data_IF_231811406055
#
_entry.id   IF_231811406055
#
_cell.length_a   1.000
_cell.length_b   1.000
_cell.length_c   1.000
_cell.angle_alpha   90.00
_cell.angle_beta   90.00
_cell.angle_gamma   90.00
#
_symmetry.space_group_name_H-M   'P 1'
#
loop_
_entity.id
_entity.type
_entity.pdbx_description
1 polymer ?
#
# COMPACT_ATOMS: atom_id res chain seq x y z
N UNK A 1 -4.05 7.97 -21.09
CA UNK A 1 -4.67 7.32 -21.62
C UNK A 1 -6.00 6.69 -20.30
N UNK A 2 -5.55 6.55 -19.13
CA UNK A 2 -6.27 5.85 -17.79
C UNK A 2 -7.05 6.77 -16.83
N UNK A 3 -7.25 8.10 -17.06
CA UNK A 3 -7.73 8.98 -16.48
C UNK A 3 -8.93 8.90 -15.70
N UNK A 4 -9.38 8.16 -16.11
CA UNK A 4 -11.32 7.58 -15.29
C UNK A 4 -10.94 6.77 -14.21
N UNK A 5 -10.43 6.05 -14.36
CA UNK A 5 -9.69 4.85 -13.35
C UNK A 5 -8.85 5.89 -12.18
N UNK A 6 -7.97 6.36 -12.83
CA UNK A 6 -7.23 7.60 -11.75
C UNK A 6 -8.14 8.29 -10.68
N UNK A 7 -9.00 8.82 -11.43
CA UNK A 7 -9.58 10.19 -11.35
C UNK A 7 -11.31 8.88 -9.96
N UNK A 8 -11.19 8.17 -10.29
CA UNK A 8 -12.17 7.44 -9.71
C UNK A 8 -11.55 6.63 -8.37
N UNK A 9 -10.27 6.34 -8.55
CA UNK A 9 -9.27 6.24 -6.87
C UNK A 9 -9.33 7.31 -6.26
N UNK A 10 -8.87 8.37 -6.74
CA UNK A 10 -8.79 9.85 -6.07
C UNK A 10 -10.30 9.82 -5.48
N UNK A 11 -11.23 9.55 -6.08
CA UNK A 11 -12.82 9.85 -5.25
C UNK A 11 -13.22 9.01 -4.31
N UNK A 12 -12.07 7.64 -4.13
CA UNK A 12 -12.66 6.52 -3.22
C UNK A 12 -11.80 7.25 -2.22
N UNK A 13 -10.57 8.04 -2.35
CA UNK A 13 -10.17 8.42 -0.90
C UNK A 13 -10.71 9.71 -0.18
N UNK A 14 -11.45 10.64 -1.33
CA UNK A 14 -11.86 11.91 -0.81
C UNK A 14 -13.50 11.09 -0.09
N UNK A 15 -13.80 9.95 -0.50
CA UNK A 15 -15.43 9.63 0.03
C UNK A 15 -14.82 8.87 1.61
N UNK A 16 -13.20 8.58 2.01
CA UNK A 16 -13.02 8.35 3.08
C UNK A 16 -12.39 9.36 3.88
N UNK A 17 -12.75 10.64 3.57
CA UNK A 17 -11.76 11.98 4.18
C UNK A 17 -10.57 12.26 4.09
N UNK A 18 -9.79 10.72 2.98
CA UNK A 18 -8.20 11.37 2.66
C UNK A 18 -8.33 12.32 2.27
N UNK A 19 -7.24 13.34 2.31
CA UNK A 19 -6.62 14.54 1.64
C UNK A 19 -5.95 13.93 1.07
N UNK A 20 -5.56 14.69 -0.04
CA UNK A 20 -4.39 14.65 -1.00
C UNK A 20 -3.77 15.60 -1.53
N UNK A 21 -2.73 15.64 -1.41
CA UNK A 21 -1.60 16.38 -1.48
C UNK A 21 -0.50 16.28 -2.24
N UNK A 22 -0.60 17.34 -3.53
CA UNK A 22 0.45 16.99 -4.83
C UNK A 22 1.53 17.78 -4.08
N UNK A 23 2.84 17.50 -3.40
CA UNK A 23 4.18 17.90 -3.37
C UNK A 23 5.09 17.48 -4.58
N UNK A 24 4.85 18.33 -5.62
CA UNK A 24 6.25 17.99 -6.30
C UNK A 24 7.59 18.05 -6.15
N UNK A 25 7.95 18.86 -4.79
CA UNK A 25 9.04 18.97 -4.20
C UNK A 25 9.71 17.60 -3.74
N UNK A 26 9.38 16.58 -3.65
CA UNK A 26 9.76 15.53 -3.40
C UNK A 26 10.82 15.49 -4.39
N UNK A 27 12.06 14.66 -4.16
CA UNK A 27 12.99 13.84 -4.89
C UNK A 27 13.19 13.18 -5.72
N UNK A 28 12.19 12.19 -4.73
CA UNK A 28 11.34 11.12 -6.09
C UNK A 28 10.56 11.02 -7.11
N UNK A 29 11.00 10.94 -8.27
CA UNK A 29 10.16 10.31 -9.65
C UNK A 29 8.94 9.14 -8.71
N UNK A 30 7.64 9.24 -9.32
CA UNK A 30 6.87 8.53 -9.68
C UNK A 30 6.66 7.97 -7.91
N UNK A 31 6.41 8.96 -6.84
CA UNK A 31 6.11 8.64 -5.54
C UNK A 31 5.03 8.91 -4.76
N UNK A 32 4.31 7.68 -4.40
CA UNK A 32 2.74 7.64 -3.93
C UNK A 32 3.23 7.28 -2.33
N UNK A 33 2.75 8.12 -1.49
CA UNK A 33 2.76 7.70 0.37
C UNK A 33 1.30 7.41 0.85
N UNK A 34 0.75 7.02 1.42
CA UNK A 34 -0.56 6.90 2.51
C UNK A 34 0.57 7.69 3.53
N UNK A 35 0.64 8.67 4.01
CA UNK A 35 1.07 9.70 5.38
C UNK A 35 0.22 9.40 6.39
N UNK A 36 0.39 8.18 7.44
CA UNK A 36 -0.73 8.08 8.51
C UNK A 36 0.16 9.17 9.48
N UNK A 37 -0.97 9.34 10.21
CA UNK A 37 -0.37 10.91 11.06
C UNK A 37 -0.22 10.27 12.75
N UNK A 38 0.32 10.27 13.28
CA UNK A 38 0.39 9.97 14.78
C UNK A 38 -0.88 10.54 15.56
N UNK A 39 -1.55 11.51 15.51
CA UNK A 39 -2.77 12.18 15.68
C UNK A 39 -4.14 11.70 15.33
N UNK A 40 -4.45 10.44 15.77
CA UNK A 40 -6.35 9.69 15.31
C UNK A 40 -6.94 11.08 14.69
N UNK A 41 -6.91 12.41 15.31
CA UNK A 41 -7.66 13.48 14.46
C UNK A 41 -7.22 14.29 13.74
N UNK A 42 -6.29 13.71 13.26
CA UNK A 42 -5.50 14.46 11.27
C UNK A 42 -5.75 13.04 10.59
N UNK A 43 -7.00 13.58 9.61
CA UNK A 43 -7.25 13.07 8.51
C UNK A 43 -5.79 12.27 7.94
N UNK A 44 -6.38 11.27 7.42
CA UNK A 44 -4.78 10.49 6.43
C UNK A 44 -4.98 11.11 5.42
N UNK A 45 -3.59 11.66 4.98
CA UNK A 45 -2.59 12.36 4.14
C UNK A 45 -2.27 11.40 2.56
N UNK A 46 -2.63 11.49 1.21
CA UNK A 46 -1.97 10.64 0.52
C UNK A 46 -1.39 11.92 -0.17
N UNK A 47 0.30 11.49 0.37
CA UNK A 47 1.09 12.00 -0.92
C UNK A 47 1.48 11.89 -2.14
N UNK A 48 1.06 12.70 -3.06
CA UNK A 48 1.44 12.59 -4.52
C UNK A 48 2.60 13.29 -4.92
N UNK A 49 3.84 12.77 -5.45
CA UNK A 49 5.01 13.14 -6.17
C UNK A 49 4.78 13.55 -7.45
N UNK A 50 5.41 13.90 -7.92
CA UNK A 50 5.42 14.16 -9.85
C UNK A 50 5.77 12.57 -10.39
N UNK A 51 4.73 12.00 -11.19
CA UNK A 51 4.82 11.01 -11.74
C UNK A 51 5.13 11.26 -13.70
N UNK A 52 6.14 9.95 -13.70
CA UNK A 52 6.54 10.02 -15.54
C UNK A 52 5.73 9.03 -16.18
N UNK A 53 4.64 8.24 -15.53
CA UNK A 53 4.40 6.98 -16.13
C UNK A 53 2.87 6.86 -15.42
N UNK A 54 1.94 7.32 -15.91
CA UNK A 54 0.59 7.50 -15.90
C UNK A 54 0.10 5.58 -15.24
N UNK A 55 0.58 4.61 -15.77
CA UNK A 55 0.37 3.55 -15.23
C UNK A 55 0.81 3.24 -14.31
N UNK A 56 1.78 3.66 -14.00
CA UNK A 56 2.78 3.28 -12.53
C UNK A 56 2.01 4.21 -11.02
N UNK A 57 1.68 5.52 -11.78
CA UNK A 57 0.56 6.57 -10.66
C UNK A 57 -0.49 5.52 -10.51
N UNK A 58 -1.41 4.86 -11.26
CA UNK A 58 -2.53 4.14 -11.15
C UNK A 58 -2.28 3.12 -10.34
N UNK A 59 -1.38 2.68 -10.72
CA UNK A 59 -0.81 0.91 -9.31
C UNK A 59 -0.24 1.69 -7.85
N UNK A 60 0.47 2.67 -7.90
CA UNK A 60 0.94 2.89 -7.04
C UNK A 60 -0.33 3.40 -6.33
N UNK A 61 -1.09 4.24 -6.60
CA UNK A 61 -2.65 4.96 -5.93
C UNK A 61 -3.60 4.00 -5.61
N UNK A 62 -3.33 2.51 -6.66
CA UNK A 62 -4.33 1.60 -6.00
C UNK A 62 -3.70 1.14 -4.74
N UNK A 63 -2.36 0.89 -4.72
CA UNK A 63 -1.66 0.40 -3.96
C UNK A 63 -1.84 0.65 -2.23
N UNK A 64 -1.78 2.28 -2.45
CA UNK A 64 -2.23 2.48 -0.82
C UNK A 64 -3.64 2.51 -0.41
N UNK A 65 -4.60 2.63 -1.63
CA UNK A 65 -5.69 2.59 -1.26
C UNK A 65 -6.31 0.96 -0.52
N UNK A 66 -5.53 0.27 -1.19
CA UNK A 66 -5.30 -1.37 -0.66
C UNK A 66 -4.97 -1.20 0.87
N UNK A 67 -3.71 -0.10 1.21
CA UNK A 67 -3.38 -0.37 3.19
C UNK A 67 -4.36 -0.04 3.64
N UNK A 68 -5.65 1.00 3.01
CA UNK A 68 -6.84 1.85 3.75
C UNK A 68 -7.26 0.50 3.79
N UNK A 69 -8.34 -0.22 2.88
CA UNK A 69 -8.41 -1.63 2.99
C UNK A 69 -8.57 -2.66 3.70
N UNK A 70 -7.33 -2.69 4.12
CA UNK A 70 -6.65 -3.57 5.05
C UNK A 70 -6.31 -3.29 6.49
N UNK A 71 -6.13 -2.04 6.85
CA UNK A 71 -6.67 -1.64 7.91
C UNK A 71 -7.62 -1.22 8.55
N UNK A 72 -8.62 -0.76 7.63
CA UNK A 72 -10.54 -1.06 7.98
C UNK A 72 -10.92 -2.47 8.23
N UNK A 73 -9.88 -3.42 8.08
CA UNK A 73 -10.51 -5.19 8.03
C UNK A 73 -9.92 -5.45 9.58
N UNK A 74 -8.73 -4.74 10.45
CA UNK A 74 -7.88 -5.06 10.94
C UNK A 74 -8.68 -4.89 12.78
N UNK A 75 -9.04 -5.75 13.38
CA UNK A 75 -8.89 -5.95 14.72
C UNK A 75 -8.21 -4.98 15.07
N UNK A 76 -8.17 -3.50 16.57
CA UNK A 76 -7.66 -2.94 16.60
C UNK A 76 -6.32 -3.26 17.47
N UNK A 77 -6.07 -4.20 17.97
CA UNK A 77 -4.82 -4.98 18.61
C UNK A 77 -3.83 -5.43 17.55
N UNK A 78 -4.57 -5.71 16.01
CA UNK A 78 -4.08 -6.19 15.13
C UNK A 78 -3.40 -5.02 13.91
N UNK A 79 -4.16 -3.81 14.07
CA UNK A 79 -3.93 -2.29 13.82
C UNK A 79 -2.88 -1.89 14.53
N UNK A 80 -2.48 -1.71 15.81
CA UNK A 80 -1.80 -1.42 16.59
C UNK A 80 -0.20 -2.16 16.16
N UNK A 81 -0.40 -3.55 16.27
CA UNK A 81 0.94 -4.19 15.97
C UNK A 81 0.99 -3.79 14.53
N UNK A 82 0.34 -3.60 13.38
CA UNK A 82 0.81 -3.52 12.11
C UNK A 82 1.70 -1.90 12.00
N UNK A 83 0.67 -1.10 12.61
CA UNK A 83 1.19 0.36 12.78
C UNK A 83 2.60 0.72 13.25
N UNK A 84 3.17 -0.27 14.46
CA UNK A 84 4.48 -0.34 15.33
C UNK A 84 5.08 -0.63 14.19
N UNK A 85 4.90 -1.75 13.44
CA UNK A 85 5.86 -2.84 12.38
C UNK A 85 6.33 -1.88 11.59
N UNK A 86 4.88 -1.20 10.87
CA UNK A 86 5.13 -0.09 9.69
C UNK A 86 6.25 0.91 10.08
N UNK A 87 6.09 1.47 11.34
CA UNK A 87 6.72 2.76 11.77
C UNK A 87 8.37 2.60 12.28
N UNK A 88 8.86 0.91 12.92
CA UNK A 88 9.82 0.61 13.05
C UNK A 88 10.45 0.20 11.94
N UNK A 89 10.07 -0.54 10.74
CA UNK A 89 10.67 -0.49 9.44
C UNK A 89 11.20 0.44 8.78
N UNK A 90 10.24 1.90 8.71
CA UNK A 90 10.55 3.12 8.42
C UNK A 90 11.62 3.46 8.87
N UNK A 91 11.50 3.86 10.10
CA UNK A 91 12.88 4.40 10.68
C UNK A 91 14.18 3.54 11.13
N UNK A 92 13.98 2.30 11.35
CA UNK A 92 15.18 1.44 11.62
C UNK A 92 15.77 0.77 10.39
N UNK A 93 15.04 0.55 9.13
CA UNK A 93 14.88 -0.14 8.19
C UNK A 93 14.21 -1.72 8.11
N UNK A 94 13.84 -2.03 7.36
CA UNK A 94 13.05 -3.65 7.10
C UNK A 94 14.08 -4.46 7.57
N UNK A 95 15.30 -4.12 7.38
CA UNK A 95 16.02 -5.92 7.67
C UNK A 95 16.42 -5.63 8.87
N UNK A 96 16.66 -4.62 9.96
CA UNK A 96 17.10 -4.14 11.22
C UNK A 96 15.77 -4.56 11.85
N UNK A 97 14.44 -4.81 11.58
CA UNK A 97 13.17 -5.24 13.14
C UNK A 97 12.93 -6.69 12.99
N UNK A 98 12.56 -7.14 13.85
CA UNK A 98 12.23 -8.53 14.44
C UNK A 98 11.64 -9.52 13.14
N UNK A 99 12.19 -11.01 13.24
CA UNK A 99 11.22 -11.52 11.89
C UNK A 99 9.76 -11.70 12.07
N UNK A 100 9.35 -11.48 13.16
CA UNK A 100 7.57 -11.06 13.36
C UNK A 100 7.05 -10.28 12.72
N UNK A 101 8.02 -8.84 13.05
CA UNK A 101 7.71 -7.44 13.01
C UNK A 101 8.05 -7.42 10.88
N UNK A 102 9.12 -8.29 10.18
CA UNK A 102 9.28 -8.49 8.85
C UNK A 102 8.31 -9.31 8.19
N UNK A 103 7.46 -10.29 8.65
CA UNK A 103 6.58 -11.25 8.32
C UNK A 103 5.24 -9.90 8.25
N UNK A 104 4.99 -9.62 8.93
CA UNK A 104 3.91 -8.80 9.42
C UNK A 104 3.85 -7.35 8.12
N UNK A 105 4.79 -6.46 7.97
CA UNK A 105 5.00 -6.04 6.95
C UNK A 105 5.03 -6.30 5.82
N UNK A 106 5.71 -7.53 5.48
CA UNK A 106 5.60 -8.43 3.98
C UNK A 106 4.13 -8.82 3.71
N UNK A 107 3.39 -9.23 4.86
CA UNK A 107 1.60 -9.48 4.87
C UNK A 107 0.85 -8.49 4.54
N UNK A 108 1.21 -7.16 5.49
CA UNK A 108 0.71 -6.31 4.94
C UNK A 108 0.70 -5.67 3.46
N UNK A 109 1.90 -5.94 2.81
CA UNK A 109 1.99 -5.50 1.77
C UNK A 109 1.20 -6.20 0.87
N UNK A 110 1.49 -7.66 0.68
CA UNK A 110 0.88 -8.88 0.46
C UNK A 110 -0.70 -8.37 -0.07
N UNK A 111 -1.46 -7.94 1.39
CA UNK A 111 -2.96 -7.87 0.97
C UNK A 111 -3.04 -7.02 0.63
N UNK A 112 -2.08 -5.46 0.80
CA UNK A 112 -2.45 -4.21 -0.04
C UNK A 112 -2.63 -4.50 -1.56
N UNK A 113 -1.74 -4.81 -2.04
CA UNK A 113 -1.68 -5.39 -3.23
C UNK A 113 -2.53 -6.54 -3.82
N UNK A 114 -2.99 -7.21 -2.94
CA UNK A 114 -4.36 -7.86 -3.40
C UNK A 114 -5.55 -7.15 -3.26
N UNK A 115 -5.73 -6.26 -2.55
CA UNK A 115 -7.25 -5.13 -2.49
C UNK A 115 -7.17 -4.67 -3.80
N UNK A 116 -5.60 -3.73 -4.22
CA UNK A 116 -5.08 -3.15 -5.05
C UNK A 116 -5.51 -3.56 -6.84
N UNK A 117 -5.61 -5.06 -6.88
CA UNK A 117 -5.54 -5.83 -7.96
C UNK A 117 -7.08 -5.86 -8.06
N UNK A 118 -8.00 -6.07 -6.68
CA UNK A 118 -9.26 -6.44 -6.73
C UNK A 118 -10.00 -4.81 -7.53
N UNK A 119 -9.81 -3.84 -6.38
CA UNK A 119 -10.14 -2.38 -7.03
C UNK A 119 -9.73 -2.00 -8.86
N UNK A 120 -8.71 -2.48 -8.98
CA UNK A 120 -8.42 -2.35 -10.50
C UNK A 120 -9.25 -2.86 -11.57
N UNK A 121 -9.66 -3.93 -11.08
CA UNK A 121 -10.95 -4.94 -11.48
C UNK A 121 -12.22 -4.72 -11.67
N UNK A 122 -12.42 -4.31 -10.45
CA UNK A 122 -13.78 -3.18 -10.19
C UNK A 122 -13.97 -2.44 -11.21
N UNK A 123 -12.89 -1.66 -11.09
CA UNK A 123 -13.09 -0.08 -11.89
C UNK A 123 -13.06 -0.18 -13.39
N UNK A 124 -12.56 -1.77 -13.99
CA UNK A 124 -12.87 -1.71 -15.32
C UNK A 124 -11.74 -1.89 -15.94
N UNK A 125 -10.40 -1.65 -15.34
CA UNK A 125 -8.81 -1.85 -16.19
C UNK A 125 -8.92 -2.95 -16.90
N UNK A 126 -8.05 -2.87 -17.56
CA UNK A 126 -8.14 -3.95 -19.04
C UNK A 126 -6.77 -5.07 -18.82
N UNK A 127 -6.94 -5.84 -19.25
CA UNK A 127 -6.05 -6.97 -19.62
C UNK A 127 -4.54 -6.35 -19.22
N UNK A 128 -4.35 -4.98 -19.74
CA UNK A 128 -2.85 -4.58 -19.89
C UNK A 128 -2.37 -3.88 -18.20
N UNK A 129 -3.67 -3.11 -18.12
CA UNK A 129 -3.38 -2.69 -16.88
C UNK A 129 -3.28 -3.64 -15.37
N UNK A 130 -4.13 -4.78 -15.59
CA UNK A 130 -4.36 -5.77 -14.37
C UNK A 130 -3.04 -6.91 -14.77
N UNK A 131 -2.39 -7.09 -15.21
CA UNK A 131 -0.93 -7.73 -16.01
C UNK A 131 0.03 -6.94 -15.20
N UNK A 132 0.01 -5.75 -15.53
CA UNK A 132 0.79 -5.23 -15.21
C UNK A 132 1.10 -4.52 -13.19
N UNK A 133 -0.12 -4.79 -12.76
CA UNK A 133 -0.21 -4.75 -11.55
C UNK A 133 0.31 -5.81 -10.96
N UNK A 134 -0.11 -6.79 -11.76
CA UNK A 134 0.48 -8.44 -10.68
C UNK A 134 1.66 -8.34 -10.89
N UNK A 135 2.50 -8.26 -12.07
CA UNK A 135 3.73 -8.16 -12.06
C UNK A 135 4.84 -7.15 -11.46
N UNK A 136 4.26 -5.88 -11.34
CA UNK A 136 4.54 -4.53 -10.41
C UNK A 136 4.83 -5.19 -9.14
N UNK A 137 3.43 -5.40 -8.11
CA UNK A 137 3.14 -6.04 -7.18
C UNK A 137 4.31 -6.90 -6.24
N UNK A 138 4.41 -8.61 -7.58
CA UNK A 138 4.87 -9.33 -7.25
C UNK A 138 6.71 -9.02 -7.42
N UNK A 139 6.76 -8.22 -8.00
CA UNK A 139 7.87 -7.40 -8.32
C UNK A 139 8.89 -7.08 -6.29
N UNK A 140 7.68 -5.95 -6.13
CA UNK A 140 8.07 -5.22 -4.98
C UNK A 140 8.08 -6.55 -4.03
N UNK A 141 6.91 -7.43 -3.59
CA UNK A 141 6.79 -8.23 -2.74
C UNK A 141 8.31 -9.36 -2.73
N UNK A 142 8.95 -9.79 -3.88
CA UNK A 142 10.00 -10.57 -4.18
C UNK A 142 10.84 -9.67 -3.35
N UNK A 143 11.70 -8.15 -3.61
CA UNK A 143 12.04 -7.20 -3.35
C UNK A 143 12.31 -7.15 -1.41
N UNK A 144 11.13 -6.89 -0.90
CA UNK A 144 10.76 -6.98 0.55
C UNK A 144 11.16 -8.24 1.26
N UNK A 145 10.98 -9.23 0.18
CA UNK A 145 11.40 -11.37 0.96
C UNK A 145 13.01 -10.39 0.58
N UNK A 146 13.48 -10.36 -0.36
CA UNK A 146 14.95 -10.35 -0.65
C UNK A 146 15.23 -9.24 0.88
N UNK A 147 15.26 -7.96 1.22
CA UNK A 147 15.48 -7.51 2.00
C UNK A 147 15.49 -8.29 3.50
N UNK A 148 14.53 -8.98 3.85
CA UNK A 148 14.14 -9.24 5.22
C UNK A 148 15.07 -10.49 5.44
N UNK A 149 15.11 -11.61 4.24
CA UNK A 149 15.89 -12.83 4.49
C UNK A 149 14.62 -14.09 4.33
N UNK A 150 13.61 -13.59 4.35
CA UNK A 150 12.40 -14.35 4.77
C UNK A 150 12.04 -15.31 3.23
N UNK A 151 11.58 -16.73 3.61
CA UNK A 151 11.32 -17.53 2.49
C UNK A 151 9.81 -17.27 1.85
N UNK A 152 9.51 -17.56 0.57
CA UNK A 152 8.12 -17.63 -0.06
C UNK A 152 6.72 -17.69 0.98
N UNK A 153 7.05 -18.54 1.77
CA UNK A 153 6.36 -19.03 2.73
C UNK A 153 5.73 -18.18 4.07
N UNK A 154 5.68 -16.66 3.73
CA UNK A 154 5.35 -16.14 5.00
C UNK A 154 3.65 -16.38 4.97
N UNK A 155 3.55 -16.79 5.92
CA UNK A 155 1.96 -17.24 6.41
C UNK A 155 1.47 -15.92 6.84
N UNK A 156 0.51 -15.21 5.98
CA UNK A 156 -0.10 -14.27 6.72
C UNK A 156 -0.72 -14.47 7.80
N UNK A 157 -0.53 -13.72 9.06
CA UNK A 157 -1.34 -14.04 10.94
C UNK A 157 -2.85 -13.46 9.87
N UNK A 158 -3.88 -14.18 9.34
CA UNK A 158 -4.95 -14.13 9.55
C UNK A 158 -5.21 -14.78 10.79
N UNK A 159 -5.61 -13.96 11.98
CA UNK A 159 -6.34 -14.24 13.18
C UNK A 159 -7.76 -14.79 12.27
N UNK A 160 -7.63 -16.71 12.57
CA UNK A 160 -8.65 -16.72 11.88
C UNK A 160 -9.65 -17.00 13.57
N UNK A 161 -10.69 -15.93 13.56
CA UNK A 161 -11.97 -15.65 13.78
C UNK A 161 -12.92 -17.14 13.79
N UNK A 162 -12.93 -17.94 14.34
CA UNK A 162 -14.26 -18.80 14.61
C UNK A 162 -15.68 -18.10 14.98
#
# INVERSE_FOLDING_TARGET
>A
MYEHIRRNIYNLFANRGVRVEVDETVDFPNFCCLKIQYQPEQNLTLIIGKFTDDVLEILLIAHEFGHIMHYENLSREDAEAAYCAIFASNHLGLENISPESKQLVVGIEKRASEYAISLLSVLGSDETILSRAKETYDEWIRGYLKKTGLSERVTILASSHE
#
